data_IF_985735871042
#
_entry.id   IF_985735871042
#
_cell.length_a   1.000
_cell.length_b   1.000
_cell.length_c   1.000
_cell.angle_alpha   90.00
_cell.angle_beta   90.00
_cell.angle_gamma   90.00
#
_symmetry.space_group_name_H-M   'P 1'
#
loop_
_entity.id
_entity.type
_entity.pdbx_description
1 polymer ?
#
# COMPACT_ATOMS: atom_id res chain seq x y z
N UNK A 1 20.85 5.45 16.66
CA UNK A 1 19.55 5.90 16.39
C UNK A 1 18.65 4.83 18.09
N UNK A 2 18.11 5.44 19.03
CA UNK A 2 17.30 4.39 19.97
C UNK A 2 16.04 4.97 19.05
N UNK A 3 15.27 3.65 19.10
CA UNK A 3 13.87 3.42 18.38
C UNK A 3 12.75 2.99 19.93
N UNK A 4 12.25 3.83 20.33
CA UNK A 4 10.95 3.53 21.27
C UNK A 4 10.64 1.83 21.18
N UNK A 5 10.89 1.05 22.14
CA UNK A 5 10.32 -0.55 22.15
C UNK A 5 8.73 0.09 21.66
N UNK A 6 8.06 0.55 22.04
CA UNK A 6 6.30 0.54 21.55
C UNK A 6 6.23 1.03 19.71
N UNK A 7 7.47 1.84 19.37
CA UNK A 7 7.62 1.84 17.91
C UNK A 7 8.28 0.42 17.24
N UNK A 8 9.13 0.00 18.02
CA UNK A 8 9.41 -1.70 17.44
C UNK A 8 8.70 -2.32 17.09
N UNK A 9 7.97 -2.70 18.34
CA UNK A 9 6.98 -3.89 18.70
C UNK A 9 5.67 -3.32 17.34
N UNK A 10 5.48 -2.06 16.77
CA UNK A 10 4.03 -1.70 16.33
C UNK A 10 4.66 -2.45 14.78
N UNK A 11 6.38 -1.91 14.98
CA UNK A 11 6.80 -2.60 12.72
C UNK A 11 6.88 -3.88 12.89
N UNK A 12 7.05 -4.06 14.16
CA UNK A 12 7.15 -5.75 13.80
C UNK A 12 5.92 -6.43 13.74
N UNK A 13 4.67 -5.91 14.49
CA UNK A 13 3.10 -6.05 14.40
C UNK A 13 3.04 -5.83 12.67
N UNK A 14 3.22 -4.76 12.15
CA UNK A 14 2.76 -4.33 10.65
C UNK A 14 4.07 -5.75 9.85
N UNK A 15 4.61 -5.97 9.92
CA UNK A 15 5.82 -7.17 9.00
C UNK A 15 4.62 -7.95 9.45
N UNK A 16 4.86 -8.71 10.62
CA UNK A 16 4.07 -9.71 10.69
C UNK A 16 2.29 -9.82 9.65
N UNK A 17 1.53 -8.67 9.71
CA UNK A 17 0.80 -8.40 8.84
C UNK A 17 0.95 -8.84 7.77
N UNK A 18 2.06 -8.18 6.79
CA UNK A 18 2.38 -8.34 6.04
C UNK A 18 2.07 -9.69 5.69
N UNK A 19 3.57 -10.17 6.33
CA UNK A 19 3.84 -11.62 5.69
C UNK A 19 2.39 -12.72 5.81
N UNK A 20 1.69 -12.84 6.96
CA UNK A 20 0.08 -13.28 6.70
C UNK A 20 -0.51 -13.01 5.87
N UNK A 21 -1.22 -11.97 5.36
CA UNK A 21 -2.02 -11.38 4.47
C UNK A 21 -1.02 -11.81 3.07
N UNK A 22 -0.08 -11.54 2.62
CA UNK A 22 0.35 -12.53 1.52
C UNK A 22 0.56 -13.88 1.26
N UNK A 23 0.85 -14.43 2.93
CA UNK A 23 0.69 -16.18 2.81
C UNK A 23 -0.39 -16.51 2.72
N UNK A 24 -1.74 -15.87 2.93
CA UNK A 24 -3.01 -16.04 2.82
C UNK A 24 -3.29 -16.03 1.16
N UNK A 25 -2.84 -14.85 0.84
CA UNK A 25 -3.16 -14.27 -0.73
C UNK A 25 -2.63 -15.28 -1.69
N UNK A 26 -1.14 -15.85 -1.10
CA UNK A 26 -0.62 -17.08 -2.09
C UNK A 26 -1.43 -18.38 -2.28
N UNK A 27 -1.87 -18.92 -0.68
CA UNK A 27 -2.82 -19.67 -0.82
C UNK A 27 -4.16 -19.92 -1.70
N UNK A 28 -4.59 -18.48 -1.95
CA UNK A 28 -6.08 -18.61 -2.16
C UNK A 28 -5.79 -18.28 -3.76
N UNK A 29 -4.81 -17.90 -4.30
CA UNK A 29 -4.51 -17.82 -5.48
C UNK A 29 -3.90 -19.05 -6.25
N UNK A 30 -3.52 -20.23 -5.07
CA UNK A 30 -3.15 -21.31 -5.92
C UNK A 30 -4.30 -22.32 -5.51
N UNK A 31 -5.40 -21.78 -4.53
CA UNK A 31 -6.79 -22.30 -4.96
C UNK A 31 -7.36 -22.23 -6.25
N UNK A 32 -7.38 -21.50 -6.74
CA UNK A 32 -8.17 -20.38 -8.19
C UNK A 32 -9.14 -19.73 -7.76
N UNK A 33 -9.06 -19.36 -6.32
CA UNK A 33 -10.43 -18.34 -6.04
C UNK A 33 -9.59 -17.04 -6.06
N UNK A 34 -8.51 -16.15 -6.24
CA UNK A 34 -8.20 -14.84 -6.62
C UNK A 34 -8.19 -14.75 -8.53
N UNK A 35 -9.25 -14.31 -8.99
CA UNK A 35 -8.85 -14.32 -10.44
C UNK A 35 -7.34 -13.53 -10.86
N UNK A 36 -6.82 -13.44 -11.72
CA UNK A 36 -6.17 -12.46 -12.87
C UNK A 36 -4.32 -13.10 -11.97
N UNK A 37 -3.80 -11.73 -12.17
CA UNK A 37 -2.45 -12.12 -11.60
C UNK A 37 -2.23 -11.66 -10.12
N UNK A 38 -1.48 -12.14 -9.19
CA UNK A 38 -1.04 -11.67 -7.59
C UNK A 38 0.61 -11.76 -7.79
N UNK A 39 0.81 -10.19 -7.59
CA UNK A 39 2.35 -9.86 -7.25
C UNK A 39 2.65 -9.81 -5.61
N UNK A 40 3.05 -11.02 -4.81
CA UNK A 40 2.92 -11.23 -3.77
C UNK A 40 4.31 -9.85 -3.18
N UNK A 41 4.02 -9.84 -2.30
CA UNK A 41 5.30 -9.03 -0.95
C UNK A 41 6.40 -9.49 -0.35
N UNK A 42 6.34 -10.81 -0.23
CA UNK A 42 6.98 -11.54 0.59
C UNK A 42 8.28 -11.34 0.68
N UNK A 43 8.82 -11.50 1.70
CA UNK A 43 10.53 -10.71 1.85
C UNK A 43 10.82 -9.63 1.79
N UNK A 44 9.85 -8.32 1.76
CA UNK A 44 9.83 -6.82 1.61
C UNK A 44 9.43 -6.58 2.57
N UNK A 45 8.76 -6.76 3.62
CA UNK A 45 8.10 -6.32 4.63
C UNK A 45 8.96 -5.13 5.31
N UNK A 46 10.29 -5.32 5.28
CA UNK A 46 11.08 -4.57 6.32
C UNK A 46 11.29 -3.21 5.63
N UNK A 47 10.95 -3.03 4.33
CA UNK A 47 11.09 -1.86 3.22
C UNK A 47 9.88 -0.86 3.48
N UNK A 48 8.50 -1.43 3.33
CA UNK A 48 7.53 -1.00 3.26
C UNK A 48 7.39 -0.49 5.02
N UNK A 49 7.51 -1.11 5.81
CA UNK A 49 7.22 -0.94 7.15
C UNK A 49 8.65 0.42 7.85
N UNK A 50 9.26 -0.03 7.41
CA UNK A 50 10.34 1.16 7.94
C UNK A 50 9.94 2.65 7.13
N UNK A 51 9.62 2.59 5.72
CA UNK A 51 9.31 3.90 5.37
C UNK A 51 8.39 4.71 5.72
N UNK A 52 7.54 3.02 5.89
CA UNK A 52 6.08 4.19 6.57
C UNK A 52 5.99 4.26 7.83
N UNK A 53 7.06 4.06 8.84
CA UNK A 53 7.05 4.43 10.03
C UNK A 53 7.88 6.21 10.30
N UNK A 54 8.63 6.28 9.30
CA UNK A 54 8.58 7.92 8.91
C UNK A 54 7.92 8.98 8.51
N UNK A 55 6.52 8.64 7.90
CA UNK A 55 5.45 9.18 7.49
C UNK A 55 4.58 9.69 8.78
N UNK A 56 3.79 10.84 8.11
CA UNK A 56 2.47 11.20 8.13
C UNK A 56 1.44 10.56 7.74
N UNK A 57 0.32 10.60 8.75
CA UNK A 57 -0.69 9.87 8.24
C UNK A 57 -1.19 10.73 6.95
N UNK A 58 -1.18 11.83 6.86
CA UNK A 58 -1.12 12.85 5.22
C UNK A 58 -0.21 12.84 4.44
N UNK A 59 0.90 12.10 4.74
CA UNK A 59 1.94 12.61 3.67
C UNK A 59 1.27 11.27 2.70
N UNK A 60 1.43 11.41 1.36
CA UNK A 60 1.33 10.48 0.25
C UNK A 60 2.56 9.47 0.10
N UNK A 61 2.53 8.28 -0.79
CA UNK A 61 3.18 7.35 -1.39
C UNK A 61 1.91 7.23 -2.46
N UNK A 62 2.85 6.48 -3.53
CA UNK A 62 2.77 5.81 -4.57
C UNK A 62 3.51 4.16 -4.77
N UNK A 63 2.97 3.50 -5.13
CA UNK A 63 3.71 2.00 -4.96
C UNK A 63 3.94 1.30 -6.69
N UNK A 64 4.31 0.30 -6.56
CA UNK A 64 4.83 -0.52 -7.85
C UNK A 64 3.31 -1.32 -7.81
N UNK A 65 3.94 -2.80 -8.90
CA UNK A 65 2.98 -3.63 -9.01
C UNK A 65 3.15 -4.52 -8.25
N UNK A 66 3.61 -4.71 -6.92
CA UNK A 66 3.89 -5.38 -5.39
C UNK A 66 3.40 -4.37 -3.80
N UNK A 67 2.26 -3.73 -4.07
CA UNK A 67 2.15 -2.64 -3.65
C UNK A 67 1.25 -3.12 -2.22
N UNK A 68 1.33 -4.71 -1.88
CA UNK A 68 0.34 -4.68 -0.92
C UNK A 68 1.41 -4.22 0.37
N UNK A 69 2.24 -4.77 0.34
CA UNK A 69 3.42 -4.52 2.08
C UNK A 69 3.01 -3.18 2.29
N UNK A 70 3.09 -1.83 0.77
CA UNK A 70 3.26 -0.18 1.18
C UNK A 70 1.37 -0.24 1.66
N UNK A 71 0.75 -0.73 1.27
CA UNK A 71 -0.89 -0.47 1.20
C UNK A 71 -1.25 -0.73 2.99
N UNK A 72 -0.51 -1.91 3.71
CA UNK A 72 -0.88 -2.08 4.57
C UNK A 72 -0.13 -1.73 5.42
N UNK A 73 1.85 -1.49 5.19
CA UNK A 73 2.48 -0.27 6.17
C UNK A 73 1.68 0.93 6.25
N UNK A 74 1.19 1.28 5.34
CA UNK A 74 0.46 2.36 5.41
C UNK A 74 -0.75 3.13 6.41
N UNK A 75 -1.10 1.93 6.48
CA UNK A 75 -2.59 1.35 7.32
C UNK A 75 -3.83 0.69 6.95
N UNK A 76 -3.56 0.34 5.77
CA UNK A 76 -4.92 -0.30 5.10
C UNK A 76 -5.68 -1.22 5.65
N UNK A 77 -6.48 -1.26 5.45
CA UNK A 77 -7.44 -2.55 6.11
C UNK A 77 -7.66 -3.84 4.83
N UNK A 78 -7.62 -4.85 5.77
CA UNK A 78 -6.57 -6.03 5.10
C UNK A 78 -7.63 -6.82 4.25
N UNK A 79 -8.99 -6.34 5.09
CA UNK A 79 -10.04 -6.43 4.72
C UNK A 79 -11.06 -6.23 3.00
N UNK A 80 -10.42 -5.18 2.61
CA UNK A 80 -10.79 -4.35 1.61
C UNK A 80 -9.81 -4.33 0.46
N UNK A 81 -8.41 -4.68 1.05
CA UNK A 81 -7.65 -5.32 0.29
C UNK A 81 -7.85 -6.70 0.19
N UNK A 82 -8.61 -7.85 0.38
CA UNK A 82 -8.66 -9.00 0.29
C UNK A 82 -10.16 -9.11 -0.79
N UNK A 83 -10.97 -8.44 -0.20
CA UNK A 83 -12.09 -7.99 -1.22
C UNK A 83 -12.04 -7.52 -2.70
N UNK A 84 -10.72 -6.28 -2.59
CA UNK A 84 -10.15 -6.21 -3.98
C UNK A 84 -9.70 -7.26 -5.18
N UNK A 85 -8.66 -8.21 -4.14
CA UNK A 85 -8.16 -9.38 -4.70
C UNK A 85 -9.19 -10.07 -5.10
N UNK A 86 -10.74 -10.55 -4.63
CA UNK A 86 -11.59 -11.07 -5.01
C UNK A 86 -12.57 -10.64 -6.04
N UNK A 87 -12.02 -9.58 -6.79
CA UNK A 87 -12.71 -8.78 -7.34
C UNK A 87 -14.49 -8.18 -6.99
N UNK A 88 -14.60 -8.04 -5.39
CA UNK A 88 -15.73 -7.77 -4.91
C UNK A 88 -15.81 -6.33 -4.96
N UNK A 89 -17.11 -5.69 -5.14
CA UNK A 89 -17.34 -4.26 -5.12
C UNK A 89 -17.07 -3.50 -3.90
N UNK A 90 -16.68 -4.47 -2.77
CA UNK A 90 -16.70 -4.25 -1.29
C UNK A 90 -15.16 -3.54 -1.21
N UNK A 91 -13.95 -4.24 -2.67
CA UNK A 91 -12.78 -3.79 -2.50
C UNK A 91 -12.07 -2.49 -2.70
N UNK A 92 -11.14 -1.62 -2.36
CA UNK A 92 -10.48 -0.12 -2.47
C UNK A 92 -11.01 0.45 -3.55
N UNK A 93 -10.81 -0.89 -4.80
CA UNK A 93 -11.16 0.04 -6.03
C UNK A 93 -12.18 -0.50 -6.43
N UNK A 94 -12.91 -1.34 -6.04
CA UNK A 94 -14.40 -1.94 -6.19
C UNK A 94 -14.21 -3.06 -7.09
N UNK A 95 -13.12 -3.96 -6.82
CA UNK A 95 -12.85 -4.97 -7.65
C UNK A 95 -12.11 -4.85 -9.13
N UNK A 96 -11.82 -3.78 -9.42
CA UNK A 96 -11.23 -3.42 -10.91
C UNK A 96 -9.85 -3.28 -10.92
N UNK A 97 -9.18 -3.16 -9.87
CA UNK A 97 -8.17 -3.10 -9.44
C UNK A 97 -6.85 -4.08 -9.27
N UNK A 98 -7.74 -4.94 -8.77
CA UNK A 98 -6.65 -6.39 -8.23
C UNK A 98 -5.87 -5.94 -7.53
N UNK A 99 -4.60 -7.37 -7.89
CA UNK A 99 -3.13 -7.15 -7.17
C UNK A 99 -2.38 -5.81 -7.08
N UNK A 100 -2.49 -5.24 -8.62
CA UNK A 100 -1.45 -4.57 -9.22
C UNK A 100 -1.91 -2.75 -8.40
N UNK A 101 -2.94 -2.73 -8.67
CA UNK A 101 -3.95 -1.45 -8.83
C UNK A 101 -4.77 -0.79 -7.63
N UNK A 102 -4.46 -1.46 -6.17
CA UNK A 102 -5.01 -0.86 -4.84
C UNK A 102 -4.44 0.67 -4.81
N UNK A 103 -5.57 1.44 -4.82
CA UNK A 103 -5.12 2.53 -4.15
C UNK A 103 -6.44 3.20 -3.39
N UNK A 104 -6.44 4.05 -1.75
CA UNK A 104 -6.95 4.49 -0.87
C UNK A 104 -6.48 6.00 -0.52
N UNK A 105 -7.20 7.17 -1.36
CA UNK A 105 -6.95 8.10 -1.61
C UNK A 105 -7.30 8.48 -0.03
N UNK A 106 -7.89 7.78 0.96
CA UNK A 106 -8.21 9.09 2.47
C UNK A 106 -7.02 8.77 2.92
N UNK A 107 -5.91 7.57 2.73
CA UNK A 107 -5.22 7.06 3.72
C UNK A 107 -3.32 7.86 2.85
N UNK A 108 -3.84 8.92 1.80
CA UNK A 108 -2.41 9.25 0.81
C UNK A 108 -2.31 8.07 0.17
N UNK A 109 -2.91 7.24 -0.23
CA UNK A 109 -2.39 5.52 -0.85
C UNK A 109 -2.72 6.17 -2.49
N UNK A 110 -2.10 6.56 -3.15
CA UNK A 110 -2.18 7.36 -4.68
C UNK A 110 -2.18 5.87 -5.58
N UNK A 111 -2.09 4.83 -5.61
CA UNK A 111 -2.64 3.77 -6.20
C UNK A 111 -0.87 2.74 -6.31
N UNK A 112 -0.75 1.61 -6.20
CA UNK A 112 -0.24 0.85 -7.24
C UNK A 112 -0.42 0.83 -8.42
N UNK A 113 0.83 0.38 -9.32
CA UNK A 113 1.02 0.64 -10.80
C UNK A 113 1.54 -0.37 -11.36
N UNK A 114 0.84 -2.01 -11.87
CA UNK A 114 1.30 -2.22 -12.81
C UNK A 114 2.82 -1.85 -13.85
N UNK A 115 3.01 -0.67 -14.11
CA UNK A 115 3.67 -0.56 -15.01
C UNK A 115 5.08 0.51 -14.21
N UNK A 116 5.82 -0.78 -14.68
CA UNK A 116 7.10 -0.32 -13.85
C UNK A 116 7.80 1.14 -14.32
N UNK A 117 8.12 2.32 -13.05
CA UNK A 117 8.39 3.87 -13.34
C UNK A 117 7.45 4.69 -13.36
N UNK A 118 5.83 4.31 -13.66
CA UNK A 118 4.78 5.01 -13.43
C UNK A 118 4.38 5.86 -12.45
N UNK A 119 4.90 5.16 -11.35
CA UNK A 119 4.87 5.87 -9.75
C UNK A 119 5.70 7.24 -9.71
N UNK A 120 7.04 7.21 -10.48
CA UNK A 120 7.20 8.63 -10.44
C UNK A 120 6.74 10.16 -10.95
N UNK A 121 6.06 9.38 -11.92
CA UNK A 121 5.59 10.40 -13.20
C UNK A 121 4.35 11.01 -11.93
N UNK A 122 3.41 9.77 -11.26
CA UNK A 122 2.58 9.96 -10.46
C UNK A 122 2.69 11.23 -9.12
N UNK A 123 4.15 10.96 -8.59
CA UNK A 123 4.56 11.07 -7.18
C UNK A 123 5.10 12.87 -7.55
N UNK A 124 6.10 13.01 -8.85
CA UNK A 124 5.67 14.75 -9.70
C UNK A 124 4.23 15.36 -9.86
N UNK A 125 3.27 14.92 -9.94
CA UNK A 125 2.28 15.17 -10.11
C UNK A 125 1.37 16.05 -8.71
N UNK A 126 1.67 14.65 -7.61
CA UNK A 126 1.54 14.68 -6.56
C UNK A 126 2.04 16.15 -5.68
N UNK A 127 3.58 16.41 -5.66
CA UNK A 127 4.48 16.70 -5.30
C UNK A 127 4.10 18.54 -5.91
N UNK A 128 3.78 18.27 -7.08
CA UNK A 128 3.40 19.81 -7.33
C UNK A 128 1.97 19.93 -6.57
N UNK A 129 1.09 19.06 -6.86
CA UNK A 129 0.00 19.27 -5.97
C UNK A 129 -0.10 19.75 -4.80
N UNK A 130 0.92 19.58 -3.76
CA UNK A 130 1.16 19.27 -2.74
C UNK A 130 2.16 21.19 -2.48
N UNK A 131 2.87 21.70 -3.45
CA UNK A 131 3.60 23.02 -3.50
C UNK A 131 2.71 23.43 -3.63
N UNK A 132 1.28 23.80 -4.20
CA UNK A 132 0.40 24.93 -4.91
C UNK A 132 -0.38 25.15 -3.67
N UNK A 133 -0.90 23.61 -2.84
CA UNK A 133 -1.40 23.90 -1.80
C UNK A 133 -0.80 24.63 -0.81
N UNK A 134 0.95 24.15 -0.52
CA UNK A 134 1.27 25.02 0.61
C UNK A 134 1.14 27.08 0.36
N UNK A 135 1.20 26.78 -0.86
CA UNK A 135 1.88 28.18 -1.42
C UNK A 135 0.76 29.06 -1.60
N UNK A 136 -0.85 28.29 -1.12
CA UNK A 136 -1.47 29.34 -1.00
C UNK A 136 -2.02 29.19 0.47
N UNK A 137 -1.38 28.66 1.57
CA UNK A 137 -1.25 28.94 2.85
C UNK A 137 -0.61 29.76 3.32
N UNK A 138 0.58 30.47 2.76
CA UNK A 138 2.01 31.58 2.74
C UNK A 138 1.51 32.82 1.85
N UNK A 139 0.08 32.89 1.11
CA UNK A 139 -0.41 34.07 0.58
C UNK A 139 -1.32 35.20 1.93
#
# INVERSE_FOLDING_TARGET
MNIAKEAMMDMYLRMVRIREFENKAQSLFAEGKIPGFVHLYLGEEAVATGVCECLRDDDYITSTHRGHGHIIAKGGDLKYMMAELFGKATGYCKGKGGSMHIADRDRGILGANGIVGAGHNIAVGAGLSASYRLSLIHI
#
